data_IF_807446379114
#
_entry.id   IF_807446379114
#
_cell.length_a   1.000
_cell.length_b   1.000
_cell.length_c   1.000
_cell.angle_alpha   90.00
_cell.angle_beta   90.00
_cell.angle_gamma   90.00
#
_symmetry.space_group_name_H-M   'P 1'
#
loop_
_entity.id
_entity.type
_entity.pdbx_description
1 polymer ?
#
# COMPACT_ATOMS: atom_id res chain seq x y z
N UNK A 1 6.06 -14.11 25.87
CA UNK A 1 5.14 -12.50 25.84
C UNK A 1 5.56 -12.37 24.53
N UNK A 2 4.30 -12.19 23.66
CA UNK A 2 4.16 -11.77 22.28
C UNK A 2 3.64 -10.26 22.21
N UNK A 3 4.94 -9.41 21.41
CA UNK A 3 4.33 -8.22 20.75
C UNK A 3 3.33 -8.15 20.14
N UNK A 4 2.15 -8.07 20.60
CA UNK A 4 0.98 -7.65 19.79
C UNK A 4 0.46 -6.49 19.55
N UNK A 5 1.38 -5.76 18.83
CA UNK A 5 1.58 -4.46 17.35
C UNK A 5 1.39 -4.16 16.50
N UNK A 6 -0.06 -4.63 15.92
CA UNK A 6 0.21 -4.77 14.47
C UNK A 6 -0.21 -3.32 14.34
N UNK A 7 0.25 -2.21 14.85
CA UNK A 7 0.30 -1.09 14.87
C UNK A 7 0.60 -0.30 13.50
N UNK A 8 0.05 0.01 11.77
CA UNK A 8 0.51 0.38 11.02
C UNK A 8 0.20 1.46 10.81
N UNK A 9 0.94 2.14 10.33
CA UNK A 9 1.19 3.91 10.77
C UNK A 9 0.69 4.27 8.72
N UNK A 10 -0.15 4.29 8.21
CA UNK A 10 -1.00 4.93 6.96
C UNK A 10 0.23 5.72 6.71
N UNK A 11 0.24 6.37 7.57
CA UNK A 11 1.31 7.95 6.76
C UNK A 11 2.10 7.57 6.70
N UNK A 12 3.43 7.03 7.46
CA UNK A 12 4.60 6.58 7.29
C UNK A 12 4.47 5.74 6.15
N UNK A 13 3.60 4.64 5.67
CA UNK A 13 3.82 3.78 5.06
C UNK A 13 3.43 4.43 3.68
N UNK A 14 2.63 5.74 3.72
CA UNK A 14 2.20 6.38 2.54
C UNK A 14 3.34 6.94 2.06
N UNK A 15 3.70 7.91 3.24
CA UNK A 15 5.06 8.76 2.76
C UNK A 15 6.36 7.83 2.54
N UNK A 16 6.42 6.46 2.59
CA UNK A 16 7.24 5.79 1.81
C UNK A 16 7.73 5.33 1.34
N UNK A 17 6.12 4.50 0.62
CA UNK A 17 5.73 4.24 -0.54
C UNK A 17 5.50 5.42 -1.74
N UNK A 18 5.76 6.71 -1.24
CA UNK A 18 6.03 8.02 -2.10
C UNK A 18 7.35 8.74 -2.19
N UNK A 19 8.33 7.77 -1.30
CA UNK A 19 9.87 8.26 -1.47
C UNK A 19 10.45 7.36 -2.47
N UNK A 20 9.92 5.83 -2.64
CA UNK A 20 10.00 4.89 -3.01
C UNK A 20 9.61 4.87 -4.74
N UNK A 21 8.50 5.07 -4.99
CA UNK A 21 8.03 5.11 -6.78
C UNK A 21 9.05 6.25 -7.74
N UNK A 22 9.79 7.46 -6.82
CA UNK A 22 10.11 7.98 -8.10
C UNK A 22 11.48 7.78 -8.03
N UNK A 23 11.72 6.94 -6.99
CA UNK A 23 13.99 6.73 -7.60
C UNK A 23 14.06 6.56 -8.70
N UNK A 24 13.59 6.18 -9.65
CA UNK A 24 13.87 5.78 -10.90
C UNK A 24 13.33 6.21 -12.46
N UNK A 25 12.29 7.75 -11.83
CA UNK A 25 11.69 7.77 -12.89
C UNK A 25 12.38 9.10 -14.08
N UNK A 26 13.87 9.60 -13.48
CA UNK A 26 14.61 9.76 -14.39
C UNK A 26 15.31 8.85 -15.14
N UNK A 27 15.14 8.08 -15.99
CA UNK A 27 15.79 7.20 -17.12
C UNK A 27 17.05 7.92 -17.56
N UNK A 28 16.93 9.26 -17.73
CA UNK A 28 17.39 9.83 -18.37
C UNK A 28 19.21 9.51 -18.78
N UNK A 29 19.99 9.62 -17.40
CA UNK A 29 21.28 8.85 -17.65
C UNK A 29 21.66 7.50 -17.98
N UNK A 30 20.57 6.48 -17.99
CA UNK A 30 20.85 5.38 -18.68
C UNK A 30 20.64 5.11 -19.91
N UNK A 31 19.52 6.12 -20.52
CA UNK A 31 19.54 6.72 -22.24
C UNK A 31 20.65 6.98 -23.03
N UNK A 32 21.53 7.77 -21.66
CA UNK A 32 22.81 8.48 -22.17
C UNK A 32 23.96 7.51 -22.73
N UNK A 33 24.12 6.19 -21.06
CA UNK A 33 24.78 5.56 -21.61
C UNK A 33 24.47 4.23 -22.58
N UNK A 34 22.94 3.79 -23.37
CA UNK A 34 23.09 3.20 -24.12
C UNK A 34 23.10 4.12 -26.03
N UNK A 35 23.33 5.24 -25.62
CA UNK A 35 23.49 6.30 -26.87
C UNK A 35 25.01 6.37 -26.96
N UNK A 36 25.82 6.09 -26.49
CA UNK A 36 27.01 6.12 -26.52
C UNK A 36 27.91 5.58 -27.95
N UNK A 37 28.45 6.13 -28.69
CA UNK A 37 28.81 5.68 -29.83
C UNK A 37 30.55 6.00 -29.43
N UNK A 38 31.38 4.52 -28.85
CA UNK A 38 32.89 4.34 -29.12
C UNK A 38 33.50 4.45 -30.60
N UNK A 39 34.07 5.80 -30.64
CA UNK A 39 35.27 5.92 -32.10
C UNK A 39 36.47 4.80 -31.97
N UNK A 40 36.33 3.65 -31.94
CA UNK A 40 37.27 2.75 -31.53
C UNK A 40 38.41 2.45 -32.56
N UNK A 41 37.82 2.56 -33.69
CA UNK A 41 38.77 2.47 -35.08
C UNK A 41 38.50 1.16 -36.08
N UNK A 42 38.65 1.35 -37.15
CA UNK A 42 37.86 0.27 -37.95
C UNK A 42 38.43 -1.18 -38.24
N UNK A 43 39.33 -1.41 -36.99
CA UNK A 43 39.85 -3.31 -36.90
C UNK A 43 38.69 -4.22 -36.49
N UNK A 44 38.71 -5.47 -36.60
CA UNK A 44 38.09 -5.88 -35.94
C UNK A 44 37.65 -6.10 -34.44
N UNK A 45 39.00 -5.52 -33.59
CA UNK A 45 38.44 -5.74 -32.48
C UNK A 45 37.85 -4.89 -31.93
N UNK A 46 38.16 -3.48 -32.49
CA UNK A 46 37.60 -2.02 -32.28
C UNK A 46 35.74 -2.46 -32.44
N UNK A 47 35.59 -3.01 -33.36
CA UNK A 47 34.22 -3.06 -33.77
C UNK A 47 33.70 -4.08 -33.29
N UNK A 48 34.30 -5.15 -32.37
CA UNK A 48 33.65 -5.83 -31.28
C UNK A 48 33.29 -5.14 -29.94
N UNK A 49 34.38 -4.29 -30.04
CA UNK A 49 34.64 -3.72 -28.55
C UNK A 49 32.86 -2.39 -28.43
N UNK A 50 32.52 -1.96 -29.84
CA UNK A 50 32.07 -0.99 -30.20
C UNK A 50 30.57 -1.49 -29.79
N UNK A 51 30.34 -3.26 -30.70
CA UNK A 51 29.65 -3.74 -30.19
C UNK A 51 29.21 -4.09 -28.63
N UNK A 52 29.89 -4.45 -28.06
CA UNK A 52 30.01 -4.89 -27.00
C UNK A 52 29.34 -3.74 -25.65
N UNK A 53 30.00 -2.76 -26.04
CA UNK A 53 29.24 -1.32 -25.38
C UNK A 53 28.22 -0.87 -25.77
N UNK A 54 28.10 -0.78 -26.80
CA UNK A 54 26.52 -0.92 -27.18
C UNK A 54 25.48 -2.04 -26.35
N UNK A 55 25.53 -3.16 -26.57
CA UNK A 55 24.64 -4.43 -25.93
C UNK A 55 25.03 -4.05 -23.68
N UNK A 56 26.01 -3.70 -23.44
CA UNK A 56 26.27 -3.62 -21.83
C UNK A 56 25.30 -1.97 -21.40
N UNK A 57 25.29 -1.21 -22.67
CA UNK A 57 24.40 0.02 -22.38
C UNK A 57 23.33 -0.14 -22.62
N UNK A 58 22.59 -0.99 -23.72
CA UNK A 58 21.09 -1.54 -23.72
C UNK A 58 20.99 -2.37 -22.91
N UNK A 59 21.62 -3.13 -22.04
CA UNK A 59 21.20 -4.53 -21.52
C UNK A 59 20.91 -3.28 -19.43
N UNK A 60 21.81 -2.54 -19.23
CA UNK A 60 21.65 -1.65 -18.33
C UNK A 60 20.34 -0.64 -18.13
N UNK A 61 20.28 -0.24 -19.64
CA UNK A 61 18.80 0.55 -19.52
C UNK A 61 17.60 -0.06 -19.26
N UNK A 62 17.46 -1.32 -20.08
CA UNK A 62 16.57 -2.34 -19.92
C UNK A 62 16.27 -2.43 -18.54
N UNK A 63 17.95 -3.23 -17.56
CA UNK A 63 17.61 -3.26 -16.26
C UNK A 63 16.96 -1.89 -15.29
N UNK A 64 17.44 -0.81 -15.68
CA UNK A 64 16.62 0.58 -14.81
C UNK A 64 15.40 0.53 -15.03
N UNK A 65 15.05 0.40 -16.82
CA UNK A 65 13.27 0.17 -16.78
C UNK A 65 12.66 -0.51 -15.99
N UNK A 66 13.24 -1.93 -15.67
CA UNK A 66 12.73 -3.14 -14.68
C UNK A 66 12.73 -2.79 -12.99
N UNK A 67 13.78 -1.59 -12.85
CA UNK A 67 14.00 -1.45 -11.67
C UNK A 67 12.14 -0.41 -11.06
N UNK A 68 12.29 0.66 -12.26
CA UNK A 68 11.37 1.82 -11.95
C UNK A 68 9.88 0.61 -12.02
N UNK A 69 9.36 0.12 -13.14
CA UNK A 69 8.70 -1.09 -12.89
C UNK A 69 8.48 -1.75 -11.52
N UNK A 70 9.31 -1.89 -10.78
CA UNK A 70 9.41 -2.11 -9.35
C UNK A 70 9.20 -1.65 -8.18
N UNK A 71 9.66 -0.25 -8.14
CA UNK A 71 9.55 0.97 -7.33
C UNK A 71 8.42 1.40 -7.72
N UNK A 72 7.66 1.20 -8.48
CA UNK A 72 5.65 1.27 -8.83
C UNK A 72 5.10 0.66 -8.89
N UNK A 73 5.75 -0.65 -8.45
CA UNK A 73 4.68 -1.69 -8.14
C UNK A 73 4.65 -1.86 -6.53
N UNK A 74 5.67 -1.46 -5.94
CA UNK A 74 6.11 -1.31 -4.49
C UNK A 74 5.18 -0.18 -4.16
N UNK A 75 4.92 1.11 -4.56
CA UNK A 75 4.25 1.96 -4.06
C UNK A 75 3.05 1.89 -4.09
N UNK A 76 2.53 1.02 -5.13
CA UNK A 76 0.92 0.48 -5.20
C UNK A 76 0.91 -0.13 -4.76
N UNK A 77 1.26 -0.91 -3.95
CA UNK A 77 1.74 -2.41 -3.33
C UNK A 77 1.16 -1.50 -2.00
N UNK A 78 1.71 -0.62 -1.41
CA UNK A 78 2.35 -0.12 -0.26
C UNK A 78 0.67 0.75 0.15
N UNK A 79 0.34 1.50 -1.10
CA UNK A 79 -1.25 2.29 -0.87
C UNK A 79 -2.14 1.40 -1.11
N UNK A 80 -2.26 0.31 -1.61
CA UNK A 80 -2.94 -0.73 -1.52
C UNK A 80 -3.45 -1.53 -0.54
N UNK A 81 -2.64 -1.82 0.26
CA UNK A 81 -2.51 -2.50 1.78
C UNK A 81 -2.94 -1.34 2.82
N UNK A 82 -2.42 -0.03 2.56
CA UNK A 82 -3.20 0.53 3.56
C UNK A 82 -4.07 1.23 3.62
N UNK A 83 -4.90 0.85 1.74
CA UNK A 83 -6.58 1.83 1.95
C UNK A 83 -7.15 0.30 2.60
N UNK A 84 -7.14 -0.97 1.87
CA UNK A 84 -7.45 -2.37 3.03
C UNK A 84 -7.52 -1.63 4.11
N UNK A 85 -6.17 -1.40 5.11
CA UNK A 85 -6.30 -1.38 6.20
C UNK A 85 -7.31 -0.73 6.82
N UNK A 86 -7.29 0.74 6.11
CA UNK A 86 -8.13 1.84 6.78
C UNK A 86 -9.66 0.91 6.87
N UNK A 87 -9.96 0.82 5.29
CA UNK A 87 -11.53 0.71 5.16
C UNK A 87 -11.90 -0.84 5.90
N UNK A 88 -10.89 -1.94 6.64
CA UNK A 88 -11.24 -2.68 7.16
C UNK A 88 -11.65 -2.18 8.52
N UNK A 89 -10.95 -1.54 9.38
CA UNK A 89 -10.96 -1.15 10.70
C UNK A 89 -11.77 0.00 10.28
N UNK A 90 -12.54 0.77 9.61
CA UNK A 90 -13.87 1.69 8.86
C UNK A 90 -14.80 1.03 9.49
N UNK A 91 -14.98 -0.39 8.38
CA UNK A 91 -15.77 -1.48 8.75
C UNK A 91 -16.36 -1.81 10.21
N UNK A 92 -15.20 -2.20 10.84
CA UNK A 92 -15.30 -2.90 11.79
C UNK A 92 -16.02 -2.01 12.90
N UNK A 93 -15.35 -0.79 12.80
CA UNK A 93 -15.83 0.53 13.65
C UNK A 93 -17.25 0.84 13.66
N UNK A 94 -17.59 0.47 12.51
CA UNK A 94 -19.35 1.01 12.25
C UNK A 94 -19.94 -0.62 12.71
N UNK A 95 -19.51 -1.48 12.66
CA UNK A 95 -20.09 -2.88 13.15
C UNK A 95 -20.23 -2.76 14.76
N UNK A 96 -18.89 -2.12 15.41
CA UNK A 96 -18.94 -2.50 16.92
C UNK A 96 -20.00 -1.57 17.19
N UNK A 97 -20.46 -0.29 16.35
CA UNK A 97 -20.81 0.90 16.43
C UNK A 97 -22.36 0.50 16.99
N UNK A 98 -22.66 -0.19 15.72
CA UNK A 98 -24.10 -1.02 15.37
C UNK A 98 -24.53 -1.69 16.43
N UNK A 99 -23.62 -2.64 16.61
CA UNK A 99 -24.09 -3.54 17.83
C UNK A 99 -24.36 -2.61 19.24
N UNK A 100 -23.06 -1.72 19.41
CA UNK A 100 -23.53 -1.54 21.04
C UNK A 100 -25.06 -0.58 20.88
N UNK A 101 -25.31 -0.01 20.00
CA UNK A 101 -26.80 0.55 20.04
C UNK A 101 -27.74 -0.19 19.89
N UNK A 102 -27.55 -1.49 19.18
CA UNK A 102 -27.91 -2.37 19.30
C UNK A 102 -28.63 -2.96 20.57
N UNK A 103 -27.32 -3.15 21.45
CA UNK A 103 -27.60 -3.97 22.83
C UNK A 103 -28.11 -2.87 23.52
N UNK A 104 -27.43 -1.72 23.56
CA UNK A 104 -28.11 -0.27 24.26
C UNK A 104 -29.79 -0.15 24.30
N UNK A 105 -30.13 -0.34 23.03
CA UNK A 105 -31.32 -0.14 22.95
C UNK A 105 -32.86 -1.59 23.13
N UNK A 106 -31.61 -3.13 22.91
CA UNK A 106 -32.69 -4.11 23.93
C UNK A 106 -33.10 -3.51 25.22
N UNK A 107 -31.69 -3.72 25.75
CA UNK A 107 -31.77 -3.52 27.11
C UNK A 107 -32.70 -2.57 27.34
N UNK A 108 -32.30 -1.46 27.41
CA UNK A 108 -33.56 -0.01 27.07
C UNK A 108 -35.44 -0.59 27.39
N UNK A 109 -35.55 -1.59 25.95
CA UNK A 109 -37.27 -2.07 25.56
C UNK A 109 -36.99 -3.45 27.21
N UNK A 110 -36.12 -3.90 27.37
CA UNK A 110 -36.47 -5.06 28.70
C UNK A 110 -36.34 -4.07 29.79
N UNK A 111 -35.92 -2.81 30.14
CA UNK A 111 -36.24 -2.56 31.35
C UNK A 111 -37.48 -2.10 31.31
N UNK A 112 -38.23 -1.49 30.24
CA UNK A 112 -39.07 -0.42 30.11
C UNK A 112 -40.50 -1.67 30.24
N UNK A 113 -40.13 -3.23 29.43
CA UNK A 113 -41.25 -4.10 29.94
C UNK A 113 -41.48 -4.22 31.17
N UNK A 114 -39.73 -4.70 31.82
CA UNK A 114 -39.97 -4.79 33.16
C UNK A 114 -41.14 -4.20 33.93
N UNK A 115 -41.08 -2.87 34.02
CA UNK A 115 -41.35 -2.03 34.79
C UNK A 115 -42.75 -1.34 34.46
N UNK A 116 -43.47 -2.05 33.26
CA UNK A 116 -44.58 -2.26 32.89
C UNK A 116 -45.17 -3.25 32.91
N UNK A 117 -44.84 -4.58 32.89
CA UNK A 117 -45.21 -5.66 33.61
C UNK A 117 -45.57 -5.99 35.22
N UNK A 118 -44.34 -5.02 35.95
CA UNK A 118 -44.63 -4.88 37.06
C UNK A 118 -45.70 -4.08 37.96
N UNK A 119 -46.09 -3.04 37.09
CA UNK A 119 -47.31 -1.82 37.05
C UNK A 119 -48.55 -2.91 36.84
N UNK A 120 -48.53 -3.87 35.82
CA UNK A 120 -50.18 -4.19 35.16
C UNK A 120 -50.36 -5.62 36.40
N UNK A 121 -49.20 -5.97 37.60
CA UNK A 121 -49.39 -7.20 38.25
C UNK A 121 -49.71 -6.54 39.41
N UNK A 122 -50.01 -5.34 40.08
CA UNK A 122 -50.61 -4.84 41.03
C UNK A 122 -51.59 -4.17 41.45
N UNK A 123 -52.42 -5.04 41.21
CA UNK A 123 -54.49 -4.46 40.75
C UNK A 123 -54.70 -3.90 41.94
N UNK A 124 -53.89 -3.50 43.19
CA UNK A 124 -54.23 -2.77 44.38
C UNK A 124 -54.23 -1.01 44.20
N UNK A 125 -54.75 -0.46 43.94
CA UNK A 125 -55.09 1.10 43.85
C UNK A 125 -56.48 1.72 43.73
#
# INVERSE_FOLDING_TARGET
MGNNRTYIDPEGTRSSADRIGPLLDDLSPFHQVSGIKTNSGNFPAAKWLDSLLGQRGDALFQHAQSVELVCHDIKAGLHSVVDTFEQTDGSNAGDLDRSLYHDVNVTRVHAWNHTRESADTNPDN
#
